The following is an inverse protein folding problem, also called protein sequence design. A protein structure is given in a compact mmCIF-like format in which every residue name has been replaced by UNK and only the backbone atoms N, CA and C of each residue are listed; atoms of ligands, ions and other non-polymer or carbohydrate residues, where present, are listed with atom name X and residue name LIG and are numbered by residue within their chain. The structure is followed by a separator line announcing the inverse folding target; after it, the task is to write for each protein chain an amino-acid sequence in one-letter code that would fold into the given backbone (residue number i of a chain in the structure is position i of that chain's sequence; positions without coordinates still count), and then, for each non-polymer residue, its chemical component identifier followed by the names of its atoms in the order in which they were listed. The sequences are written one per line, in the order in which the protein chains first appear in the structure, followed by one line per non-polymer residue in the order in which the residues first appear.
data_IF_273893528644
#
_entry.id   IF_273893528644
#
_cell.length_a   1.000
_cell.length_b   1.000
_cell.length_c   1.000
_cell.angle_alpha   90.00
_cell.angle_beta   90.00
_cell.angle_gamma   90.00
#
_symmetry.space_group_name_H-M   'P 1'
#
loop_
_entity.id
_entity.type
_entity.pdbx_description
1 polymer ?
#
# COMPACT_ATOMS: atom_id res chain seq x y z
N UNK A 1 -6.71 5.94 24.44
CA UNK A 1 -7.09 6.62 23.43
C UNK A 1 -6.72 5.60 22.26
N UNK A 2 -7.74 5.12 21.61
CA UNK A 2 -8.23 3.99 20.55
C UNK A 2 -8.47 5.02 19.11
N UNK A 3 -7.73 4.59 18.42
CA UNK A 3 -7.04 5.11 16.94
C UNK A 3 -7.87 4.41 16.11
N UNK A 4 -7.99 5.08 14.70
CA UNK A 4 -8.85 4.68 13.53
C UNK A 4 -8.00 4.40 13.03
N UNK A 5 -7.82 2.52 12.53
CA UNK A 5 -6.57 2.12 11.90
C UNK A 5 -6.76 1.87 10.32
N UNK A 6 -5.83 1.34 9.54
CA UNK A 6 -6.13 0.99 7.79
C UNK A 6 -4.68 0.07 8.11
N UNK A 7 -4.93 -1.49 7.45
CA UNK A 7 -4.10 -1.65 7.12
C UNK A 7 -4.05 -2.36 5.72
N UNK A 8 -2.80 -1.74 4.55
CA UNK A 8 -2.77 -1.16 3.28
C UNK A 8 -2.37 -3.05 2.84
N UNK A 9 -2.19 -3.16 2.03
CA UNK A 9 -1.82 -4.34 1.12
C UNK A 9 -1.75 -4.21 -0.67
N UNK A 10 -0.50 -4.10 -0.69
CA UNK A 10 -0.28 -4.24 -2.38
C UNK A 10 0.36 -5.25 -2.61
N UNK A 11 -0.10 -6.07 -3.67
CA UNK A 11 0.36 -7.43 -4.23
C UNK A 11 0.64 -7.32 -5.56
N UNK A 12 1.28 -8.22 -6.47
CA UNK A 12 1.22 -8.39 -7.53
C UNK A 12 1.21 -9.96 -7.88
N UNK A 13 0.73 -10.40 -8.96
CA UNK A 13 0.66 -11.65 -9.63
C UNK A 13 1.79 -12.48 -10.08
N UNK A 14 3.23 -11.22 -10.02
CA UNK A 14 4.25 -11.61 -11.04
C UNK A 14 4.96 -10.79 -11.73
N UNK A 15 6.10 -10.46 -12.20
CA UNK A 15 6.66 -9.65 -12.70
C UNK A 15 7.92 -9.86 -13.09
N UNK A 16 8.32 -9.66 -14.52
CA UNK A 16 10.21 -9.53 -14.50
C UNK A 16 10.72 -8.69 -15.00
N UNK A 17 11.60 -7.92 -14.94
CA UNK A 17 12.86 -8.14 -13.54
C UNK A 17 12.33 -8.04 -12.58
N UNK A 18 13.56 -8.24 -11.58
CA UNK A 18 13.06 -7.64 -10.28
C UNK A 18 12.83 -6.70 -9.86
N UNK A 19 11.63 -5.62 -9.24
CA UNK A 19 11.37 -4.74 -9.44
C UNK A 19 11.92 -3.59 -8.07
N UNK A 20 11.94 -2.57 -8.02
CA UNK A 20 12.03 -1.89 -6.81
C UNK A 20 10.81 -1.07 -6.41
N UNK A 21 10.43 -0.64 -5.45
CA UNK A 21 9.23 0.13 -4.75
C UNK A 21 9.64 1.23 -3.99
N UNK A 22 8.50 1.97 -3.89
CA UNK A 22 8.41 3.14 -3.00
C UNK A 22 7.19 3.37 -2.14
N UNK A 23 7.07 3.71 -1.23
CA UNK A 23 5.60 4.74 -1.35
C UNK A 23 5.74 6.32 -0.74
N UNK A 24 4.91 6.85 -1.29
CA UNK A 24 5.01 8.51 -0.98
C UNK A 24 3.65 8.77 0.12
N UNK A 25 3.35 9.62 0.72
CA UNK A 25 2.21 9.98 1.74
C UNK A 25 2.59 11.45 1.17
N UNK A 26 1.74 12.04 1.00
CA UNK A 26 1.62 13.79 0.52
C UNK A 26 2.83 13.97 -0.06
N UNK A 27 3.07 13.42 -1.22
CA UNK A 27 4.85 13.22 -1.85
C UNK A 27 5.92 13.20 -0.81
N UNK A 28 6.01 12.82 0.42
CA UNK A 28 7.04 12.20 1.25
C UNK A 28 7.28 10.95 1.39
N UNK A 29 8.48 10.67 1.16
CA UNK A 29 8.56 9.22 1.20
C UNK A 29 8.81 8.62 2.39
N UNK A 30 7.75 7.45 2.37
CA UNK A 30 7.60 6.39 3.40
C UNK A 30 7.93 5.21 3.32
N UNK A 31 8.67 4.75 2.25
CA UNK A 31 9.61 3.30 2.20
C UNK A 31 9.79 2.56 3.84
N UNK A 32 10.29 3.48 3.85
CA UNK A 32 11.19 3.14 5.68
C UNK A 32 10.00 2.60 6.63
N UNK A 33 8.50 3.23 6.68
CA UNK A 33 7.46 3.11 7.24
C UNK A 33 6.58 1.56 7.05
N UNK A 34 7.42 1.07 5.59
CA UNK A 34 6.21 -0.21 5.07
C UNK A 34 7.13 -1.40 5.23
N UNK A 35 6.65 -2.32 5.44
CA UNK A 35 7.06 -3.75 5.26
C UNK A 35 7.09 -4.54 3.47
N UNK A 36 7.89 -5.01 3.22
CA UNK A 36 7.99 -5.55 1.68
C UNK A 36 9.00 -6.74 1.46
N UNK A 37 7.91 -7.92 1.36
CA UNK A 37 8.84 -8.71 0.23
C UNK A 37 8.44 -9.04 -0.98
N UNK A 38 9.64 -9.44 -1.72
CA UNK A 38 10.17 -9.99 -2.95
C UNK A 38 10.43 -11.09 -3.29
N UNK A 39 9.50 -12.62 -3.92
CA UNK A 39 10.21 -13.41 -3.86
C UNK A 39 10.05 -14.01 -5.34
N UNK A 40 10.96 -14.58 -5.67
CA UNK A 40 11.09 -15.06 -7.15
C UNK A 40 10.28 -16.23 -6.89
N UNK A 41 9.37 -16.78 -7.93
CA UNK A 41 8.60 -18.25 -7.66
C UNK A 41 9.32 -18.60 -8.91
N UNK A 42 10.07 -19.95 -8.23
CA UNK A 42 11.06 -20.58 -8.68
C UNK A 42 10.37 -21.37 -9.43
N UNK A 43 9.34 -21.70 -10.28
CA UNK A 43 8.61 -22.62 -11.39
C UNK A 43 8.40 -21.56 -12.82
N UNK A 44 7.91 -20.45 -12.48
CA UNK A 44 7.56 -19.26 -13.80
C UNK A 44 8.74 -18.38 -13.98
N UNK A 45 9.72 -18.27 -12.63
CA UNK A 45 10.74 -17.09 -13.00
C UNK A 45 10.34 -15.61 -12.32
N UNK A 46 9.05 -15.55 -12.39
CA UNK A 46 8.46 -14.34 -11.83
C UNK A 46 9.02 -13.77 -10.69
N UNK A 47 8.80 -12.53 -10.56
CA UNK A 47 8.87 -11.64 -9.15
C UNK A 47 7.29 -11.48 -8.98
N UNK A 48 7.21 -12.19 -7.25
CA UNK A 48 5.80 -11.51 -6.58
C UNK A 48 6.47 -10.34 -5.67
N UNK A 49 5.32 -9.25 -5.54
CA UNK A 49 5.76 -8.44 -4.94
C UNK A 49 4.72 -8.02 -3.79
N UNK A 50 4.76 -8.33 -2.52
CA UNK A 50 3.80 -8.24 -1.18
C UNK A 50 4.09 -6.83 -0.18
N UNK A 51 3.50 -5.44 -0.27
CA UNK A 51 4.29 -4.62 0.61
C UNK A 51 2.95 -3.73 1.35
N UNK A 52 3.27 -4.10 2.58
CA UNK A 52 2.15 -3.57 3.55
C UNK A 52 2.05 -2.09 4.49
N UNK A 53 1.36 -1.14 5.21
CA UNK A 53 1.56 -0.57 5.59
C UNK A 53 0.09 -0.59 6.82
N UNK A 54 0.81 -0.39 8.30
CA UNK A 54 -0.26 -0.44 9.23
C UNK A 54 -0.50 1.61 9.64
N UNK A 55 -1.50 1.97 9.25
CA UNK A 55 -1.95 3.27 9.73
C UNK A 55 -2.82 3.48 10.78
N UNK A 56 -2.57 3.66 11.95
CA UNK A 56 -3.05 4.35 13.11
C UNK A 56 -4.51 5.15 12.95
N UNK A 57 -3.95 6.03 12.43
CA UNK A 57 -4.41 7.82 12.61
C UNK A 57 -5.00 8.17 11.20
N UNK A 58 -5.95 7.44 10.91
CA UNK A 58 -5.82 7.49 9.14
C UNK A 58 -6.39 9.03 9.08
N UNK A 59 -5.76 10.18 8.38
CA UNK A 59 -6.43 11.11 8.17
C UNK A 59 -6.59 11.27 6.58
N UNK A 60 -7.45 12.47 6.17
CA UNK A 60 -7.51 12.51 4.62
C UNK A 60 -6.04 13.05 3.77
N UNK A 61 -5.56 11.67 3.03
CA UNK A 61 -4.49 11.94 2.77
C UNK A 61 -4.35 10.61 1.34
N UNK A 62 -3.30 11.39 0.64
CA UNK A 62 -2.77 10.64 -0.80
C UNK A 62 -1.80 9.93 -0.25
N UNK A 63 -2.07 8.32 -0.62
CA UNK A 63 -1.02 7.63 -0.43
C UNK A 63 -0.77 6.93 -2.18
N UNK A 64 1.06 6.86 -2.61
CA UNK A 64 1.16 6.84 -4.05
C UNK A 64 2.30 5.15 -3.45
N UNK A 65 2.11 4.73 -4.59
CA UNK A 65 2.50 3.11 -4.27
C UNK A 65 3.28 3.10 -5.71
N UNK A 66 4.16 2.85 -5.82
CA UNK A 66 5.48 2.78 -6.87
C UNK A 66 6.19 1.46 -6.77
N UNK A 67 5.83 0.96 -8.36
CA UNK A 67 6.91 -0.53 -8.54
C UNK A 67 7.37 -0.02 -9.81
N UNK A 68 8.54 0.17 -9.47
CA UNK A 68 9.66 0.66 -10.73
C UNK A 68 10.57 -0.42 -11.22
N UNK A 69 10.46 -0.66 -12.28
CA UNK A 69 11.12 -2.20 -13.53
C UNK A 69 12.02 -1.27 -14.13
N UNK A 70 13.20 -0.56 -14.04
CA UNK A 70 14.11 -0.03 -14.75
C UNK A 70 14.57 -0.78 -15.83
N UNK A 71 14.70 -1.77 -16.26
CA UNK A 71 15.56 -2.58 -17.42
C UNK A 71 13.96 -2.80 -18.57
N UNK A 72 12.59 -2.17 -18.11
CA UNK A 72 11.54 -2.61 -18.90
C UNK A 72 11.19 -0.82 -19.14
N UNK A 73 11.72 0.20 -18.20
CA UNK A 73 11.09 1.28 -18.43
C UNK A 73 9.90 1.38 -17.94
N UNK A 74 9.24 0.63 -17.25
CA UNK A 74 7.87 0.65 -16.33
C UNK A 74 8.59 1.04 -15.18
N UNK A 75 7.16 1.98 -14.69
CA UNK A 75 6.86 2.69 -13.33
C UNK A 75 5.49 2.68 -13.38
N UNK A 76 4.82 1.61 -12.69
CA UNK A 76 3.93 1.42 -12.50
C UNK A 76 3.54 2.28 -10.61
N UNK A 77 2.26 3.02 -11.11
CA UNK A 77 2.06 3.85 -10.02
C UNK A 77 0.25 3.63 -9.58
N UNK A 78 0.17 3.52 -8.17
CA UNK A 78 -0.79 3.20 -7.82
C UNK A 78 -1.17 4.57 -6.75
N UNK A 79 -2.20 5.34 -6.67
CA UNK A 79 -2.62 6.30 -5.91
C UNK A 79 -3.54 6.04 -5.42
N UNK A 80 -4.21 5.93 -3.80
CA UNK A 80 -4.57 5.13 -2.99
C UNK A 80 -5.32 6.64 -2.01
N UNK A 81 -6.40 6.94 -2.16
CA UNK A 81 -6.68 8.19 -1.77
C UNK A 81 -7.53 7.71 0.07
N UNK A 82 -6.92 8.08 0.89
CA UNK A 82 -7.52 7.74 2.58
C UNK A 82 -8.41 8.65 2.64
N UNK A 83 -9.62 8.59 3.38
CA UNK A 83 -10.59 9.11 3.63
C UNK A 83 -10.96 8.50 4.99
N UNK A 84 -11.00 9.58 6.04
CA UNK A 84 -11.39 9.42 7.13
C UNK A 84 -13.25 10.48 7.80
N UNK A 85 -14.25 9.80 7.93
CA UNK A 85 -15.19 9.97 8.25
C UNK A 85 -15.06 10.60 9.75
N UNK A 86 -13.87 11.32 9.91
CA UNK A 86 -13.89 12.20 11.82
C UNK A 86 -15.19 13.14 11.77
N UNK A 87 -16.65 12.51 11.93
CA UNK A 87 -17.84 13.20 11.87
C UNK A 87 -17.44 13.31 13.87
N UNK A 88 -17.54 13.90 13.92
CA UNK A 88 -17.76 14.58 15.99
C UNK A 88 -18.88 14.08 16.12
N UNK A 89 -19.23 12.64 16.26
CA UNK A 89 -20.00 12.14 16.79
C UNK A 89 -20.14 12.73 18.24
N UNK A 90 -20.50 13.50 18.68
CA UNK A 90 -20.76 13.46 20.06
C UNK A 90 -22.12 12.86 20.42
N UNK A 91 -21.91 11.75 21.22
CA UNK A 91 -23.43 10.99 21.58
C UNK A 91 -23.66 9.73 20.69
N UNK A 92 -23.12 9.40 20.28
CA UNK A 92 -22.81 7.63 19.71
C UNK A 92 -22.02 6.41 20.20
N UNK A 93 -21.91 5.52 20.39
CA UNK A 93 -20.85 4.34 20.64
C UNK A 93 -19.98 4.48 19.51
N UNK A 94 -18.49 4.99 19.92
CA UNK A 94 -17.75 4.93 18.20
C UNK A 94 -17.40 3.09 18.39
N UNK A 95 -18.00 3.10 17.05
CA UNK A 95 -17.97 1.67 16.27
C UNK A 95 -16.57 1.93 15.67
N UNK A 96 -15.88 0.66 15.80
CA UNK A 96 -14.30 0.47 15.80
C UNK A 96 -14.29 0.29 14.36
N UNK A 97 -13.42 1.11 12.86
CA UNK A 97 -13.91 0.42 11.90
C UNK A 97 -12.19 -0.08 11.71
N UNK A 98 -11.87 -1.14 11.63
CA UNK A 98 -10.50 -1.74 11.46
C UNK A 98 -10.99 -2.41 9.75
N UNK A 99 -10.15 -1.34 8.66
CA UNK A 99 -10.08 -2.04 7.48
C UNK A 99 -9.03 -2.91 6.79
N UNK A 100 -8.97 -3.51 6.14
CA UNK A 100 -8.31 -4.20 5.33
C UNK A 100 -8.24 -4.20 3.84
N UNK A 101 -6.95 -3.80 3.46
CA UNK A 101 -7.56 -3.16 1.53
C UNK A 101 -6.14 -4.19 1.19
N UNK A 102 -6.96 -4.79 -0.17
CA UNK A 102 -5.67 -6.14 -0.85
C UNK A 102 -6.32 -5.12 -2.13
N UNK A 103 -5.07 -4.62 -3.14
CA UNK A 103 -4.30 -3.71 -4.11
C UNK A 103 -3.70 -4.85 -5.27
N UNK A 104 -4.40 -5.76 -5.77
CA UNK A 104 -3.82 -6.57 -6.93
C UNK A 104 -3.27 -5.63 -7.98
N UNK A 105 -1.62 -5.88 -8.24
CA UNK A 105 -1.05 -5.31 -9.48
C UNK A 105 -0.97 -6.07 -10.44
N UNK A 106 -1.18 -5.99 -11.79
CA UNK A 106 -0.70 -6.68 -12.76
C UNK A 106 0.33 -6.29 -13.33
N UNK A 107 1.89 -7.08 -13.04
CA UNK A 107 3.25 -6.72 -13.75
C UNK A 107 3.43 -7.31 -14.79
N UNK A 108 3.72 -6.75 -16.01
CA UNK A 108 3.84 -7.23 -17.10
C UNK A 108 4.94 -7.52 -17.56
#
# INVERSE_FOLDING_TARGET
MLTDGVNLLVTSDGGYPSPTLQWLMENSDITNQTQTHIMKDTQTGLYIVSSWINLTEVTNSSLTFILNNRPLGQDIRREIQLYSDKRERQGESAYRCHGCFILLLNVI
#
